data_IF_112085752780
#
_entry.id   IF_112085752780
#
_cell.length_a   1.000
_cell.length_b   1.000
_cell.length_c   1.000
_cell.angle_alpha   90.00
_cell.angle_beta   90.00
_cell.angle_gamma   90.00
#
_symmetry.space_group_name_H-M   'P 1'
#
loop_
_entity.id
_entity.type
_entity.pdbx_description
1 polymer ?
#
# COMPACT_ATOMS: atom_id res chain seq x y z
N UNK A 1 -10.44 -2.76 -29.94
CA UNK A 1 -10.67 -3.97 -29.50
C UNK A 1 -9.67 -4.33 -28.89
N UNK A 2 -8.77 -3.88 -27.68
CA UNK A 2 -8.25 -4.28 -26.94
C UNK A 2 -8.21 -3.78 -25.33
N UNK A 3 -9.14 -3.10 -25.05
CA UNK A 3 -9.57 -3.07 -23.59
C UNK A 3 -10.20 -4.24 -22.57
N UNK A 4 -11.18 -4.60 -23.24
CA UNK A 4 -11.63 -5.76 -22.43
C UNK A 4 -10.88 -6.74 -21.62
N UNK A 5 -10.10 -7.29 -22.29
CA UNK A 5 -9.07 -8.71 -21.66
C UNK A 5 -7.90 -7.97 -20.56
N UNK A 6 -7.73 -7.42 -20.57
CA UNK A 6 -6.81 -6.52 -19.40
C UNK A 6 -7.46 -6.40 -17.98
N UNK A 7 -9.06 -5.94 -18.39
CA UNK A 7 -9.92 -5.74 -17.26
C UNK A 7 -10.73 -6.86 -16.60
N UNK A 8 -10.71 -8.28 -17.16
CA UNK A 8 -11.16 -9.00 -16.38
C UNK A 8 -10.00 -10.19 -15.91
N UNK A 9 -8.69 -9.51 -16.63
CA UNK A 9 -7.37 -10.48 -15.81
C UNK A 9 -7.13 -9.25 -14.58
N UNK A 10 -7.21 -8.16 -14.65
CA UNK A 10 -7.39 -7.41 -13.35
C UNK A 10 -8.20 -7.75 -12.46
N UNK A 11 -9.82 -7.74 -12.66
CA UNK A 11 -10.35 -8.38 -12.12
C UNK A 11 -10.20 -9.53 -10.94
N UNK A 12 -10.21 -10.42 -11.76
CA UNK A 12 -9.57 -11.69 -11.17
C UNK A 12 -8.77 -12.04 -9.86
N UNK A 13 -6.88 -10.79 -10.21
CA UNK A 13 -6.45 -10.58 -8.94
C UNK A 13 -7.21 -9.40 -7.92
N UNK A 14 -7.92 -8.67 -8.64
CA UNK A 14 -8.26 -8.01 -7.17
C UNK A 14 -9.29 -8.99 -6.35
N UNK A 15 -10.16 -9.97 -6.86
CA UNK A 15 -10.78 -10.62 -6.28
C UNK A 15 -10.00 -11.70 -5.34
N UNK A 16 -9.17 -11.97 -5.98
CA UNK A 16 -8.10 -13.08 -5.06
C UNK A 16 -7.69 -12.33 -3.97
N UNK A 17 -6.85 -10.97 -4.01
CA UNK A 17 -6.69 -10.22 -2.97
C UNK A 17 -7.75 -10.08 -2.12
N UNK A 18 -8.67 -9.72 -2.57
CA UNK A 18 -10.10 -8.87 -1.55
C UNK A 18 -10.16 -9.84 -0.91
N UNK A 19 -10.65 -11.39 -1.46
CA UNK A 19 -10.79 -12.70 -0.21
C UNK A 19 -9.60 -12.99 0.37
N UNK A 20 -8.10 -12.81 -0.41
CA UNK A 20 -7.42 -12.90 0.81
C UNK A 20 -7.33 -12.23 1.90
N UNK A 21 -7.67 -11.02 2.23
CA UNK A 21 -8.01 -9.96 3.08
C UNK A 21 -9.15 -10.47 3.99
N UNK A 22 -10.17 -10.31 3.36
CA UNK A 22 -11.58 -11.33 4.10
C UNK A 22 -10.88 -12.35 4.70
N UNK A 23 -10.44 -13.46 4.12
CA UNK A 23 -9.96 -14.48 4.89
C UNK A 23 -9.12 -14.52 6.26
N UNK A 24 -8.30 -13.68 5.77
CA UNK A 24 -7.61 -12.95 7.49
C UNK A 24 -8.15 -12.35 8.46
N UNK A 25 -9.29 -12.26 8.57
CA UNK A 25 -10.30 -11.75 9.25
C UNK A 25 -10.26 -10.29 10.24
N UNK A 26 -9.56 -9.24 8.93
CA UNK A 26 -10.14 -7.86 8.83
C UNK A 26 -10.82 -7.01 9.31
N UNK A 27 -10.31 -6.24 9.72
CA UNK A 27 -12.07 -4.89 9.35
C UNK A 27 -12.57 -4.64 8.54
N UNK A 28 -11.86 -4.63 7.61
CA UNK A 28 -12.69 -4.85 6.06
C UNK A 28 -13.76 -6.16 5.87
N UNK A 29 -14.97 -6.21 6.85
CA UNK A 29 -16.10 -6.96 6.63
C UNK A 29 -16.22 -6.96 5.04
N UNK A 30 -16.26 -6.09 4.33
CA UNK A 30 -17.14 -5.47 3.03
C UNK A 30 -16.31 -4.80 1.97
N UNK A 31 -15.99 -4.48 0.78
CA UNK A 31 -15.66 -3.92 -0.19
C UNK A 31 -16.67 -2.98 -0.93
N UNK A 32 -17.95 -3.44 -1.02
CA UNK A 32 -19.00 -2.62 -1.16
C UNK A 32 -19.66 -1.62 -1.25
N UNK A 33 -18.52 -0.96 0.24
CA UNK A 33 -18.90 0.36 0.97
C UNK A 33 -18.89 1.00 -0.49
N UNK A 34 -19.57 2.29 -0.07
CA UNK A 34 -19.44 3.30 -1.32
C UNK A 34 -19.20 4.61 -0.53
N UNK A 35 -19.57 5.18 0.75
CA UNK A 35 -18.89 5.98 1.47
C UNK A 35 -17.63 6.28 1.30
N UNK A 36 -16.62 7.51 0.91
CA UNK A 36 -15.23 7.43 0.70
C UNK A 36 -15.13 7.50 2.08
N UNK A 37 -15.66 8.57 2.84
CA UNK A 37 -14.61 8.39 4.67
C UNK A 37 -14.77 7.19 5.25
N UNK A 38 -15.55 6.49 5.51
CA UNK A 38 -15.96 4.87 6.19
C UNK A 38 -14.46 3.87 5.16
N UNK A 39 -14.67 4.05 3.52
CA UNK A 39 -13.27 3.25 2.57
C UNK A 39 -11.96 3.55 3.18
N UNK A 40 -11.92 5.12 3.48
CA UNK A 40 -10.63 5.65 4.22
C UNK A 40 -10.35 4.98 5.33
N UNK A 41 -11.46 5.36 6.46
CA UNK A 41 -10.89 4.84 8.02
C UNK A 41 -10.33 3.01 8.23
N UNK A 42 -11.26 2.06 7.56
CA UNK A 42 -11.28 1.00 7.27
C UNK A 42 -9.61 0.59 6.52
N UNK A 43 -9.29 1.41 5.40
CA UNK A 43 -8.28 0.85 5.48
C UNK A 43 -7.17 1.14 5.59
N UNK A 44 -7.12 2.87 6.25
CA UNK A 44 -6.23 2.96 7.16
C UNK A 44 -5.75 1.71 8.52
N UNK A 45 -7.30 1.62 9.19
CA UNK A 45 -7.42 0.62 9.87
C UNK A 45 -6.62 -0.49 9.90
N UNK A 46 -6.86 -1.60 8.98
CA UNK A 46 -6.50 -2.64 8.04
C UNK A 46 -4.90 -2.64 8.23
N UNK A 47 -4.26 -1.27 7.24
CA UNK A 47 -2.79 -1.21 6.99
C UNK A 47 -2.29 -1.07 8.34
N UNK A 48 -2.93 -0.26 8.92
CA UNK A 48 -1.88 -0.22 10.69
C UNK A 48 -1.99 -1.46 11.08
N UNK A 49 -2.82 -2.27 11.08
CA UNK A 49 -2.74 -4.09 11.59
C UNK A 49 -1.59 -4.54 10.65
N UNK A 50 -1.28 -4.20 9.75
CA UNK A 50 -0.60 -5.25 9.03
C UNK A 50 1.12 -4.71 9.24
N UNK A 51 1.00 -3.24 9.58
CA UNK A 51 2.44 -3.16 9.97
C UNK A 51 2.77 -3.70 11.59
N UNK A 52 1.85 -3.26 12.43
CA UNK A 52 2.16 -3.60 13.81
C UNK A 52 2.30 -5.27 13.92
N UNK A 53 2.30 -5.94 13.10
CA UNK A 53 2.50 -7.29 13.42
C UNK A 53 3.77 -7.47 13.10
N UNK A 54 4.45 -6.78 12.60
CA UNK A 54 5.87 -6.42 12.71
C UNK A 54 6.78 -5.99 13.64
N UNK A 55 6.15 -5.20 14.47
CA UNK A 55 6.68 -4.16 15.46
C UNK A 55 5.95 -4.90 16.86
N UNK A 56 7.26 -5.33 17.75
CA UNK A 56 7.11 -6.00 18.89
C UNK A 56 6.73 -4.77 19.99
N UNK A 57 6.27 -5.03 21.11
CA UNK A 57 5.43 -4.02 22.02
C UNK A 57 4.46 -2.36 21.48
N UNK A 58 4.59 -2.35 20.12
CA UNK A 58 4.15 -1.27 19.80
C UNK A 58 2.14 -1.56 20.29
N UNK A 59 1.73 -2.58 20.61
CA UNK A 59 0.83 -2.56 21.52
C UNK A 59 0.09 -1.50 22.55
N UNK A 60 1.57 -1.21 22.97
CA UNK A 60 1.14 -0.54 24.45
C UNK A 60 1.27 0.81 24.43
N UNK A 61 1.54 1.33 22.78
CA UNK A 61 1.20 2.67 22.47
C UNK A 61 -0.12 3.24 21.72
N UNK A 62 -0.91 3.16 22.28
CA UNK A 62 -2.74 3.14 21.47
C UNK A 62 -3.18 4.64 21.47
N UNK A 63 -2.08 5.31 22.36
CA UNK A 63 -2.61 6.69 22.16
C UNK A 63 -2.01 7.22 20.98
N UNK A 64 -0.27 7.40 20.88
CA UNK A 64 0.41 7.31 19.48
C UNK A 64 -0.33 7.23 18.20
N UNK A 65 -0.75 5.80 18.53
CA UNK A 65 -1.65 5.35 17.31
C UNK A 65 -2.80 5.73 17.08
N UNK A 66 -3.63 6.60 18.13
CA UNK A 66 -4.92 7.17 18.13
C UNK A 66 -4.52 8.44 17.27
N UNK A 67 -3.73 9.26 17.57
CA UNK A 67 -3.23 10.15 16.95
C UNK A 67 -2.79 9.96 15.84
N UNK A 68 -2.02 9.15 15.49
CA UNK A 68 -1.54 9.11 13.60
C UNK A 68 -2.81 8.61 13.18
N UNK A 69 -3.44 7.54 13.23
CA UNK A 69 -4.72 7.59 12.71
C UNK A 69 -5.44 8.21 12.27
N UNK A 70 -6.29 9.29 13.72
CA UNK A 70 -6.75 10.72 13.38
C UNK A 70 -6.00 11.70 12.39
N UNK A 71 -5.08 11.63 12.42
CA UNK A 71 -4.14 12.60 11.46
C UNK A 71 -3.73 12.21 10.74
N UNK A 72 -4.03 10.73 10.21
CA UNK A 72 -4.17 10.62 8.54
C UNK A 72 -5.31 10.23 7.58
N UNK A 73 -6.81 9.66 9.14
CA UNK A 73 -7.63 9.89 7.96
C UNK A 73 -8.18 11.12 7.27
N UNK A 74 -7.48 12.46 8.15
CA UNK A 74 -7.96 13.89 7.68
C UNK A 74 -6.74 14.30 6.68
N UNK A 75 -5.42 13.98 6.69
CA UNK A 75 -5.01 13.60 5.68
C UNK A 75 -5.31 13.38 4.37
N UNK A 76 -5.87 12.11 4.38
CA UNK A 76 -6.22 11.44 3.09
C UNK A 76 -7.42 12.29 2.32
N UNK A 77 -8.47 12.31 3.65
CA UNK A 77 -9.52 13.02 3.45
C UNK A 77 -9.07 14.47 2.47
N UNK A 78 -8.66 15.14 2.77
CA UNK A 78 -7.85 15.99 1.63
C UNK A 78 -7.26 15.83 0.64
N UNK A 79 -6.68 14.91 0.57
CA UNK A 79 -5.91 13.86 -0.82
C UNK A 79 -7.13 13.95 -1.65
N UNK A 80 -7.90 13.17 -1.20
CA UNK A 80 -9.26 12.65 -2.32
C UNK A 80 -10.34 14.49 -2.43
N UNK A 81 -9.83 15.58 -1.87
CA UNK A 81 -10.23 16.79 -2.20
C UNK A 81 -9.67 17.05 -3.82
N UNK A 82 -7.96 17.40 -3.19
CA UNK A 82 -7.23 18.27 -3.74
C UNK A 82 -6.15 17.30 -3.69
N UNK A 83 -5.99 16.49 -4.90
CA UNK A 83 -4.78 15.16 -5.09
C UNK A 83 -3.26 16.29 -5.40
N UNK A 84 -2.07 15.99 -4.98
CA UNK A 84 -0.97 16.47 -5.64
C UNK A 84 -0.94 16.18 -7.21
N UNK A 85 -0.69 17.49 -8.13
CA UNK A 85 -0.65 17.49 -9.25
C UNK A 85 0.65 16.63 -10.28
N UNK A 86 1.27 16.29 -9.79
CA UNK A 86 2.53 15.53 -10.01
C UNK A 86 3.28 14.62 -8.94
N UNK A 87 4.53 14.06 -9.39
CA UNK A 87 5.13 12.89 -9.16
C UNK A 87 6.01 14.14 -7.80
N UNK A 88 6.18 14.76 -8.29
CA UNK A 88 7.21 15.28 -7.11
C UNK A 88 6.51 15.97 -6.19
N UNK A 89 5.50 16.85 -6.58
CA UNK A 89 4.63 16.94 -5.54
C UNK A 89 4.23 16.13 -4.60
N UNK A 90 3.56 14.87 -5.40
CA UNK A 90 3.35 13.53 -4.04
C UNK A 90 4.21 13.30 -3.35
N UNK A 91 5.44 12.91 -3.87
CA UNK A 91 6.77 12.48 -3.33
C UNK A 91 7.09 13.63 -1.42
N UNK A 92 7.13 14.89 -1.99
CA UNK A 92 6.86 15.47 -1.02
C UNK A 92 5.86 15.78 -0.10
N UNK A 93 4.82 15.34 -0.54
CA UNK A 93 3.38 15.23 0.55
C UNK A 93 3.83 14.05 1.51
N UNK A 94 3.91 12.85 0.65
CA UNK A 94 4.05 11.47 1.38
C UNK A 94 5.17 11.21 2.02
N UNK A 95 6.57 11.98 1.68
CA UNK A 95 7.66 11.89 2.43
C UNK A 95 7.05 13.15 4.11
N UNK A 96 6.43 13.88 3.42
CA UNK A 96 5.20 14.92 4.87
C UNK A 96 4.85 13.73 5.62
N UNK A 97 4.27 12.86 4.99
CA UNK A 97 3.40 12.21 5.82
C UNK A 97 3.89 11.22 6.64
N UNK A 98 5.29 10.75 5.99
CA UNK A 98 6.08 9.94 6.90
C UNK A 98 6.69 10.32 7.89
N UNK A 99 7.50 11.18 7.54
CA UNK A 99 7.64 12.15 8.74
C UNK A 99 6.69 12.42 10.08
N UNK A 100 5.80 12.75 10.13
CA UNK A 100 5.03 13.49 11.07
C UNK A 100 4.32 11.94 11.84
N UNK A 101 3.84 10.59 10.33
CA UNK A 101 3.77 9.71 11.47
C UNK A 101 4.46 9.19 12.41
N UNK A 102 5.58 9.32 11.89
CA UNK A 102 7.05 8.45 13.15
C UNK A 102 7.18 9.80 13.59
N UNK A 103 7.02 10.64 14.12
CA UNK A 103 6.75 11.70 14.99
C UNK A 103 5.94 11.46 16.02
N UNK A 104 4.48 10.82 15.78
CA UNK A 104 3.46 10.60 16.79
C UNK A 104 4.39 9.41 17.34
N UNK A 105 5.12 8.07 16.95
CA UNK A 105 5.59 7.08 17.52
C UNK A 105 7.16 7.30 18.07
N UNK A 106 7.50 8.79 18.51
CA UNK A 106 8.52 9.04 19.24
C UNK A 106 9.13 8.63 20.33
N UNK A 107 8.34 7.96 21.03
CA UNK A 107 8.19 7.37 22.40
C UNK A 107 8.57 5.81 22.12
N UNK A 108 8.11 5.22 21.32
CA UNK A 108 8.26 3.99 20.85
C UNK A 108 9.59 3.09 20.77
N UNK A 109 10.60 4.55 20.17
CA UNK A 109 12.44 4.47 19.72
C UNK A 109 12.81 3.76 21.51
N UNK A 110 12.27 4.26 22.20
CA UNK A 110 12.44 3.72 23.71
C UNK A 110 12.44 2.73 24.29
N UNK A 111 11.48 1.55 23.45
CA UNK A 111 11.23 0.12 23.75
C UNK A 111 11.73 -0.48 22.53
N UNK A 112 11.92 -0.37 21.45
CA UNK A 112 12.34 -0.60 20.53
C UNK A 112 13.69 0.17 19.51
N UNK A 113 14.84 -0.98 19.42
CA UNK A 113 15.89 0.27 18.79
C UNK A 113 15.79 0.91 17.68
N UNK A 114 15.19 0.18 16.70
CA UNK A 114 14.46 0.34 15.47
C UNK A 114 13.95 1.23 15.47
N UNK A 115 12.71 1.49 16.70
CA UNK A 115 11.60 2.42 16.74
C UNK A 115 10.57 2.29 15.20
N UNK A 116 9.69 3.30 15.06
CA UNK A 116 8.49 3.39 14.25
C UNK A 116 9.49 3.97 12.67
N UNK A 117 10.32 3.25 12.01
CA UNK A 117 10.92 3.93 11.02
C UNK A 117 10.04 3.89 9.77
N UNK A 118 10.96 4.66 8.45
CA UNK A 118 10.11 5.16 7.41
C UNK A 118 9.89 3.96 6.73
N UNK A 119 10.62 2.65 6.94
CA UNK A 119 10.12 1.37 6.21
C UNK A 119 8.36 1.00 6.88
N UNK A 120 8.16 1.62 8.18
CA UNK A 120 6.79 1.65 8.62
C UNK A 120 5.76 2.38 7.94
N UNK A 121 6.31 3.66 8.34
CA UNK A 121 5.43 4.66 7.72
C UNK A 121 5.14 4.58 6.38
N UNK A 122 5.97 4.42 5.24
CA UNK A 122 5.73 4.43 4.20
C UNK A 122 4.57 2.60 3.88
N UNK A 123 5.07 1.72 3.99
CA UNK A 123 4.38 0.59 4.68
C UNK A 123 3.16 0.78 4.89
N UNK A 124 2.67 1.55 5.99
CA UNK A 124 1.32 2.47 6.38
C UNK A 124 0.58 3.19 5.68
N UNK A 125 1.30 3.82 4.90
CA UNK A 125 0.42 4.89 3.74
C UNK A 125 0.09 4.39 2.69
N UNK A 126 1.09 3.06 2.02
CA UNK A 126 0.91 2.56 0.71
C UNK A 126 0.02 1.13 0.82
N UNK A 127 0.02 0.53 2.06
CA UNK A 127 -0.87 -0.56 2.00
C UNK A 127 -2.79 0.49 2.51
N UNK A 128 -2.43 1.33 2.75
CA UNK A 128 -3.81 2.23 3.10
C UNK A 128 -4.06 2.36 1.54
N UNK A 129 -3.51 3.02 0.66
CA UNK A 129 -3.83 3.42 -0.76
C UNK A 129 -4.40 2.27 -1.27
N UNK A 130 -3.58 1.43 -0.90
CA UNK A 130 -3.76 -0.26 -1.64
C UNK A 130 -5.39 -0.77 -1.55
N UNK A 131 -5.80 -0.72 -0.04
CA UNK A 131 -6.88 -0.70 -0.09
C UNK A 131 -8.01 -0.21 -0.29
N UNK A 132 -7.61 1.15 -0.40
CA UNK A 132 -8.60 2.38 -0.89
C UNK A 132 -8.76 1.80 -2.05
N UNK A 133 -8.21 1.70 -2.97
CA UNK A 133 -7.73 1.38 -4.38
C UNK A 133 -8.67 0.02 -4.60
N UNK A 134 -8.54 -1.16 -3.58
CA UNK A 134 -9.54 -2.28 -3.81
C UNK A 134 -11.07 -2.30 -3.52
N UNK A 135 -11.47 -1.09 -3.18
CA UNK A 135 -13.06 -0.58 -2.80
C UNK A 135 -14.27 -0.83 -4.02
N UNK A 136 -15.00 -1.03 -4.37
CA UNK A 136 -16.13 -1.56 -5.68
C UNK A 136 -16.65 -0.03 -5.98
N UNK A 137 -16.78 1.02 -5.24
CA UNK A 137 -16.42 2.26 -5.32
C UNK A 137 -15.32 2.88 -6.26
N UNK A 138 -14.32 2.39 -6.12
CA UNK A 138 -13.14 2.87 -6.75
C UNK A 138 -13.38 2.16 -8.14
N UNK A 139 -12.99 0.45 -8.04
CA UNK A 139 -13.31 0.19 -9.17
C UNK A 139 -14.41 0.31 -10.47
N UNK A 140 -15.79 0.41 -9.70
CA UNK A 140 -16.92 0.81 -10.81
C UNK A 140 -17.09 1.84 -11.52
N UNK A 141 -16.24 2.87 -10.57
CA UNK A 141 -15.89 4.38 -11.41
C UNK A 141 -14.76 4.38 -11.11
N UNK A 142 -13.45 3.66 -12.08
CA UNK A 142 -12.38 3.75 -12.52
C UNK A 142 -12.18 5.25 -12.49
N UNK A 143 -12.76 5.40 -14.08
CA UNK A 143 -12.71 6.84 -15.07
C UNK A 143 -12.24 7.96 -14.02
N UNK A 144 -12.98 7.77 -13.32
CA UNK A 144 -13.49 9.19 -11.87
C UNK A 144 -12.12 8.94 -11.15
N UNK A 145 -12.01 7.65 -10.54
CA UNK A 145 -10.69 7.59 -9.34
C UNK A 145 -8.96 6.87 -9.77
N UNK A 146 -9.01 6.62 -11.06
CA UNK A 146 -7.61 6.27 -11.04
C UNK A 146 -6.61 7.23 -11.16
N UNK A 147 -6.83 8.45 -11.57
CA UNK A 147 -5.66 9.59 -11.43
C UNK A 147 -5.35 9.88 -10.56
N UNK A 148 -6.26 9.39 -8.90
CA UNK A 148 -5.92 9.77 -7.40
C UNK A 148 -4.73 8.76 -7.32
N UNK A 149 -4.29 7.56 -8.07
CA UNK A 149 -3.51 6.82 -7.41
C UNK A 149 -2.24 6.58 -8.81
N UNK A 150 -2.05 7.45 -9.21
CA UNK A 150 -1.15 7.46 -10.92
C UNK A 150 0.09 7.47 -10.08
N UNK A 151 0.36 8.53 -9.05
CA UNK A 151 1.47 8.86 -8.17
C UNK A 151 1.76 7.54 -6.99
N UNK A 152 0.85 6.92 -6.63
CA UNK A 152 0.92 6.05 -5.36
C UNK A 152 2.06 5.58 -5.14
N UNK A 153 2.62 5.00 -4.29
CA UNK A 153 3.84 4.10 -3.91
C UNK A 153 3.29 2.78 -3.68
N UNK A 154 4.23 2.05 -3.96
CA UNK A 154 3.69 0.44 -3.92
C UNK A 154 4.10 -0.29 -2.30
N UNK A 155 3.20 -1.30 -2.01
CA UNK A 155 3.99 -1.54 -0.61
C UNK A 155 4.95 -2.74 -1.26
N UNK A 156 5.80 -2.59 0.04
CA UNK A 156 7.50 -3.94 -0.07
C UNK A 156 6.65 -4.69 1.08
N UNK A 157 6.34 -5.50 0.48
CA UNK A 157 6.59 -7.09 1.20
C UNK A 157 7.56 -7.75 1.34
N UNK A 158 7.49 -9.27 1.98
CA UNK A 158 8.64 -9.52 1.87
C UNK A 158 8.48 -10.93 0.83
N UNK A 159 7.82 -10.56 0.03
CA UNK A 159 7.25 -11.05 -1.21
C UNK A 159 8.48 -10.27 -2.61
N UNK A 160 7.88 -9.56 -2.60
CA UNK A 160 8.17 -7.86 -3.23
C UNK A 160 9.61 -8.19 -3.17
N UNK A 161 10.19 -7.86 -1.62
CA UNK A 161 11.92 -7.61 -1.36
C UNK A 161 12.61 -9.22 -1.60
N UNK A 162 12.45 -10.30 -1.79
CA UNK A 162 12.80 -11.83 -2.09
C UNK A 162 12.82 -11.69 -3.46
N UNK A 163 11.73 -11.03 -4.35
CA UNK A 163 11.74 -11.08 -5.93
C UNK A 163 12.69 -10.21 -6.18
N UNK A 164 13.09 -8.95 -5.36
CA UNK A 164 14.18 -8.00 -6.08
C UNK A 164 15.36 -8.43 -5.08
N UNK A 165 16.07 -9.59 -4.50
CA UNK A 165 16.60 -10.07 -4.18
C UNK A 165 17.63 -8.93 -2.83
N UNK A 166 16.48 -8.80 -2.25
CA UNK A 166 16.55 -8.04 -0.62
C UNK A 166 16.38 -8.90 0.14
N UNK A 167 17.15 -8.74 1.40
CA UNK A 167 16.36 -9.88 2.56
C UNK A 167 15.66 -8.77 3.10
N UNK A 168 14.60 -10.16 4.09
CA UNK A 168 13.23 -9.18 4.70
C UNK A 168 13.43 -8.41 5.32
N UNK A 169 12.49 -7.92 6.02
CA UNK A 169 12.51 -6.57 6.94
C UNK A 169 12.49 -4.95 6.63
N UNK A 170 11.38 -4.77 5.47
CA UNK A 170 11.16 -3.26 5.42
C UNK A 170 10.34 -2.58 6.41
N UNK A 171 10.44 -2.82 7.55
CA UNK A 171 10.38 -1.57 8.68
C UNK A 171 11.57 -1.54 9.55
N UNK A 172 12.24 -1.79 9.15
CA UNK A 172 14.02 -1.69 9.34
C UNK A 172 14.72 -0.32 8.69
N UNK A 173 13.79 -0.04 7.75
CA UNK A 173 14.77 0.92 6.61
C UNK A 173 13.95 2.56 7.10
N UNK A 174 15.64 3.18 7.63
CA UNK A 174 15.41 4.23 8.10
C UNK A 174 15.70 5.73 6.87
N UNK A 175 16.02 5.25 5.70
CA UNK A 175 15.83 5.82 4.83
C UNK A 175 14.63 6.02 3.88
N UNK A 176 14.28 7.13 3.66
CA UNK A 176 13.12 7.41 2.66
C UNK A 176 13.26 6.94 1.37
N UNK A 177 14.00 7.29 0.81
CA UNK A 177 14.65 7.79 -0.74
C UNK A 177 14.46 5.78 -1.06
N UNK A 178 15.68 5.29 -0.33
CA UNK A 178 16.22 3.92 -0.21
C UNK A 178 14.99 3.05 -0.91
N UNK A 179 13.44 3.36 0.27
CA UNK A 179 12.58 2.63 0.32
C UNK A 179 11.91 2.81 -1.27
N UNK A 180 11.90 3.91 -1.93
CA UNK A 180 11.78 4.49 -3.27
C UNK A 180 12.42 3.88 -3.96
N UNK A 181 13.48 3.61 -4.04
CA UNK A 181 14.60 3.03 -5.09
C UNK A 181 14.73 1.19 -4.72
N UNK A 182 14.24 1.20 -3.86
CA UNK A 182 14.11 -0.63 -3.69
C UNK A 182 12.21 -0.52 -4.52
N UNK A 183 11.42 0.08 -4.49
CA UNK A 183 10.39 -0.18 -5.21
C UNK A 183 10.81 0.05 -6.68
N UNK A 184 11.58 1.20 -6.94
CA UNK A 184 11.84 1.35 -9.05
C UNK A 184 12.40 0.03 -9.22
N UNK A 185 13.43 -0.93 -8.30
CA UNK A 185 13.92 -2.48 -8.91
C UNK A 185 13.12 -3.12 -8.64
N UNK A 186 11.89 -3.28 -8.05
CA UNK A 186 10.58 -3.88 -8.63
C UNK A 186 9.95 -3.57 -9.80
N UNK A 187 9.69 -2.41 -9.56
CA UNK A 187 9.54 -2.11 -11.60
C UNK A 187 10.23 -2.93 -12.47
N UNK A 188 11.18 -2.12 -12.44
CA UNK A 188 12.34 -2.52 -13.09
C UNK A 188 12.02 -3.91 -13.73
N UNK A 189 11.98 -5.10 -12.69
CA UNK A 189 12.39 -6.24 -12.97
C UNK A 189 10.90 -7.09 -13.40
N UNK A 190 10.07 -6.28 -13.55
CA UNK A 190 8.49 -6.94 -14.18
C UNK A 190 8.60 -6.45 -15.56
N UNK A 191 9.30 -5.73 -16.35
CA UNK A 191 9.27 -4.94 -17.68
C UNK A 191 10.29 -6.12 -18.36
N UNK A 192 10.10 -7.52 -18.08
CA UNK A 192 10.42 -8.46 -18.66
C UNK A 192 9.23 -9.04 -19.16
N UNK A 193 8.79 -8.42 -20.55
CA UNK A 193 7.96 -9.36 -21.02
C UNK A 193 5.83 -8.68 -21.00
N UNK A 194 6.05 -7.68 -20.41
CA UNK A 194 4.93 -6.48 -20.80
C UNK A 194 5.14 -5.42 -21.62
N UNK A 195 4.33 -5.67 -22.96
CA UNK A 195 4.50 -4.69 -23.79
C UNK A 195 4.39 -3.11 -23.23
N UNK A 196 5.50 -2.65 -23.96
CA UNK A 196 5.26 -0.97 -23.57
C UNK A 196 4.30 -0.11 -23.99
N UNK A 197 3.01 -0.75 -24.47
CA UNK A 197 2.05 0.16 -24.98
C UNK A 197 0.82 0.15 -24.05
N UNK A 198 1.10 -0.87 -22.70
CA UNK A 198 0.04 -0.79 -21.58
C UNK A 198 0.61 0.07 -20.34
N UNK A 199 0.24 1.34 -20.54
CA UNK A 199 0.36 2.32 -19.19
C UNK A 199 -0.31 2.00 -17.97
N UNK A 200 0.37 0.98 -17.33
CA UNK A 200 -0.20 0.75 -16.15
C UNK A 200 -0.12 1.78 -14.62
N UNK A 201 -0.95 1.89 -14.02
CA UNK A 201 -0.22 2.90 -12.95
C UNK A 201 0.16 2.06 -11.78
N UNK A 202 1.02 2.56 -10.40
CA UNK A 202 2.02 1.63 -9.62
C UNK A 202 1.28 0.68 -8.68
N UNK A 203 0.02 0.68 -8.51
CA UNK A 203 -0.56 0.07 -7.87
C UNK A 203 -1.14 -1.35 -8.65
N UNK A 204 -1.22 -0.84 -10.14
CA UNK A 204 -1.77 -2.43 -10.93
C UNK A 204 -0.86 -2.99 -11.02
N UNK A 205 0.54 -2.55 -11.37
CA UNK A 205 1.62 -2.95 -11.66
C UNK A 205 2.15 -3.97 -10.27
N UNK A 206 1.57 -3.55 -9.15
CA UNK A 206 1.79 -4.25 -8.09
C UNK A 206 1.08 -5.42 -7.63
N UNK A 207 -0.36 -5.32 -8.41
CA UNK A 207 -1.37 -6.34 -8.00
C UNK A 207 -0.79 -7.52 -9.29
N UNK A 208 -0.37 -6.89 -10.15
CA UNK A 208 0.54 -7.80 -11.30
C UNK A 208 1.96 -8.60 -10.93
N UNK A 209 2.60 -8.00 -9.92
CA UNK A 209 3.57 -8.49 -9.24
C UNK A 209 2.78 -9.79 -8.32
N UNK A 210 2.20 -9.22 -7.55
CA UNK A 210 1.17 -9.96 -6.55
C UNK A 210 0.44 -11.18 -7.39
N UNK A 211 0.27 -11.37 -8.35
CA UNK A 211 -0.58 -12.46 -8.89
C UNK A 211 0.46 -13.66 -9.45
N UNK A 212 1.78 -13.03 -10.17
CA UNK A 212 2.72 -13.64 -10.55
C UNK A 212 3.64 -14.51 -9.47
N UNK A 213 3.73 -13.92 -7.94
CA UNK A 213 3.95 -14.41 -7.06
C UNK A 213 3.18 -15.27 -6.24
N UNK A 214 2.11 -15.31 -6.21
CA UNK A 214 1.32 -16.58 -6.12
C UNK A 214 1.27 -17.81 -6.82
N UNK A 215 0.91 -17.55 -8.34
CA UNK A 215 1.19 -18.58 -9.18
C UNK A 215 2.56 -19.61 -9.07
N UNK A 216 3.15 -18.73 -8.63
CA UNK A 216 5.15 -19.26 -8.32
C UNK A 216 5.01 -20.05 -7.24
N UNK A 217 4.09 -19.38 -6.29
CA UNK A 217 4.06 -20.25 -5.13
C UNK A 217 3.18 -21.57 -5.56
N UNK A 218 2.05 -21.38 -5.88
CA UNK A 218 1.08 -22.64 -6.17
C UNK A 218 2.21 -23.96 -7.34
N UNK A 219 3.28 -23.21 -7.78
CA UNK A 219 4.10 -24.53 -8.64
C UNK A 219 5.33 -25.17 -7.89
N UNK A 220 5.72 -24.29 -7.00
CA UNK A 220 6.68 -25.24 -5.91
C UNK A 220 6.06 -25.76 -4.75
N UNK A 221 4.97 -26.35 -4.00
CA UNK A 221 4.24 -26.62 -3.72
C UNK A 221 3.30 -27.76 -4.11
N UNK A 222 3.39 -27.81 -5.87
CA UNK A 222 3.09 -29.06 -7.17
C UNK A 222 4.44 -29.79 -7.23
#
# INVERSE_FOLDING_TARGET
>A
MGKSVQFEEFNSVFKNFRNGVIQRGYYIKDFTITDMHEIIKQSIALSYRDVQRALHGIGDFQEEKANAIIWLEQELKSYFNEPPLNATQFNKWHKFLCDKIISFFCNYKRRCESGFTYGCAQKLINLAFKYIYCFDLIQSQYDKYAEYFRFCHITLDNGILRWIGIPEGVTHIHDYDLYICMQKKAFSKQLIGISDEIKLFPLEKEFMIYNYLQEKKEVTLK
#
